data_IF_711548234412
#
_entry.id   IF_711548234412
#
_cell.length_a   1.000
_cell.length_b   1.000
_cell.length_c   1.000
_cell.angle_alpha   90.00
_cell.angle_beta   90.00
_cell.angle_gamma   90.00
#
_symmetry.space_group_name_H-M   'P 1'
#
loop_
_entity.id
_entity.type
_entity.pdbx_description
1 polymer ?
#
# COMPACT_ATOMS: atom_id res chain seq x y z
N UNK A 1 48.41 -45.95 1.12
CA UNK A 1 47.26 -45.15 1.25
C UNK A 1 47.41 -43.97 2.22
N UNK A 2 47.81 -42.30 1.81
CA UNK A 2 47.69 -41.49 2.21
C UNK A 2 47.72 -40.51 1.94
N UNK A 3 47.06 -40.66 0.46
CA UNK A 3 46.50 -39.40 -0.33
C UNK A 3 45.16 -39.07 -1.05
N UNK A 4 44.18 -39.30 0.33
CA UNK A 4 42.85 -39.87 -0.26
C UNK A 4 42.15 -38.63 0.91
N UNK A 5 42.46 -38.53 2.04
CA UNK A 5 42.36 -37.59 2.94
C UNK A 5 42.35 -36.13 3.01
N UNK A 6 43.11 -35.27 2.57
CA UNK A 6 43.66 -34.26 2.02
C UNK A 6 42.22 -33.41 1.39
N UNK A 7 41.65 -34.22 0.30
CA UNK A 7 40.64 -33.81 -0.30
C UNK A 7 39.56 -33.40 0.08
N UNK A 8 39.12 -33.82 0.99
CA UNK A 8 37.79 -33.93 1.96
C UNK A 8 37.85 -33.09 2.67
N UNK A 9 39.22 -32.43 3.10
CA UNK A 9 39.39 -31.35 4.40
C UNK A 9 39.61 -29.68 3.47
N UNK A 10 39.40 -29.29 2.39
CA UNK A 10 39.50 -28.75 1.32
C UNK A 10 37.77 -27.84 1.18
N UNK A 11 37.37 -29.24 0.86
CA UNK A 11 35.77 -28.36 0.15
C UNK A 11 34.61 -27.85 1.29
N UNK A 12 35.05 -28.38 2.55
CA UNK A 12 34.16 -27.80 3.79
C UNK A 12 34.57 -26.65 4.04
N UNK A 13 35.75 -26.28 3.89
CA UNK A 13 36.40 -24.81 4.29
C UNK A 13 35.52 -23.66 3.08
N UNK A 14 34.93 -24.07 2.55
CA UNK A 14 34.52 -22.98 0.88
C UNK A 14 33.30 -22.78 1.53
N UNK A 15 32.82 -23.22 2.22
CA UNK A 15 31.76 -22.85 2.71
C UNK A 15 30.98 -21.88 3.81
N UNK A 16 31.83 -21.85 4.66
CA UNK A 16 32.05 -20.62 5.52
C UNK A 16 32.02 -18.97 5.45
N UNK A 17 32.42 -18.77 4.38
CA UNK A 17 32.39 -17.38 3.51
C UNK A 17 31.13 -16.78 2.73
N UNK A 18 29.96 -17.42 2.82
CA UNK A 18 28.97 -16.48 2.80
C UNK A 18 27.77 -15.90 3.92
N UNK A 19 28.45 -15.60 5.14
CA UNK A 19 27.40 -14.98 6.21
C UNK A 19 27.77 -14.35 6.45
N UNK A 20 28.06 -12.84 5.83
CA UNK A 20 28.31 -11.37 6.34
C UNK A 20 27.37 -10.69 5.06
N UNK A 21 25.79 -10.88 5.17
CA UNK A 21 25.26 -10.13 4.46
C UNK A 21 24.87 -9.03 5.96
N UNK A 22 26.16 -7.77 5.48
CA UNK A 22 25.49 -6.33 6.16
C UNK A 22 23.86 -6.15 5.72
N UNK A 23 23.09 -6.19 6.81
CA UNK A 23 22.18 -5.84 6.81
C UNK A 23 21.64 -3.77 6.19
N UNK A 24 21.65 -3.51 4.98
CA UNK A 24 22.12 -2.71 4.37
C UNK A 24 20.52 -1.81 4.39
N UNK A 25 19.56 -2.59 3.80
CA UNK A 25 18.32 -2.62 3.84
C UNK A 25 17.17 -3.35 4.17
N UNK A 26 16.32 -2.66 4.43
CA UNK A 26 14.75 -3.47 4.98
C UNK A 26 13.87 -3.58 3.86
N UNK A 27 13.54 -4.66 3.38
CA UNK A 27 12.14 -4.80 2.20
C UNK A 27 11.08 -5.29 2.43
N UNK A 28 9.87 -4.61 2.33
CA UNK A 28 8.61 -4.66 2.54
C UNK A 28 7.92 -5.18 1.39
N UNK A 29 7.39 -6.46 1.28
CA UNK A 29 6.93 -6.99 0.33
C UNK A 29 5.43 -6.47 0.09
N UNK A 30 5.38 -6.56 -1.20
CA UNK A 30 3.76 -6.36 -1.60
C UNK A 30 2.49 -7.32 -0.59
N UNK A 31 2.91 -8.29 -0.64
CA UNK A 31 2.22 -9.24 0.47
C UNK A 31 1.95 -8.69 1.75
N UNK A 32 3.36 -8.08 2.94
CA UNK A 32 3.05 -7.81 3.91
C UNK A 32 2.24 -6.33 3.97
N UNK A 33 2.00 -5.48 2.95
CA UNK A 33 1.69 -4.03 2.87
C UNK A 33 0.03 -4.75 2.83
N UNK A 34 -0.23 -5.52 1.82
CA UNK A 34 -1.61 -5.81 1.68
C UNK A 34 -2.08 -6.43 3.13
N UNK A 35 -1.43 -7.75 3.70
CA UNK A 35 -1.68 -7.89 5.15
C UNK A 35 -2.10 -7.03 6.11
N UNK A 36 -1.27 -6.31 5.77
CA UNK A 36 -1.66 -4.78 7.49
C UNK A 36 -3.04 -3.71 6.09
N UNK A 37 -2.89 -3.89 5.26
CA UNK A 37 -3.95 -2.95 4.76
C UNK A 37 -5.88 -3.48 5.04
N UNK A 38 -5.66 -4.83 5.06
CA UNK A 38 -6.55 -5.89 5.28
C UNK A 38 -7.20 -5.47 6.81
N UNK A 39 -6.43 -5.44 7.29
CA UNK A 39 -6.21 -5.30 8.72
C UNK A 39 -6.72 -3.81 9.24
N UNK A 40 -6.50 -2.43 8.68
CA UNK A 40 -6.57 -1.52 9.34
C UNK A 40 -7.66 -0.22 7.69
N UNK A 41 -7.82 -0.71 7.69
CA UNK A 41 -8.45 -0.21 6.23
C UNK A 41 -10.35 0.35 6.99
N UNK A 42 -10.25 1.72 7.07
CA UNK A 42 -11.05 2.00 7.91
C UNK A 42 -11.51 2.79 7.85
N UNK A 43 -11.54 3.32 6.13
CA UNK A 43 -12.41 4.05 5.17
C UNK A 43 -13.70 3.98 5.14
N UNK A 44 -14.08 5.38 5.91
CA UNK A 44 -15.80 5.15 5.38
C UNK A 44 -16.12 6.81 5.77
N UNK A 45 -16.58 7.54 4.64
CA UNK A 45 -16.99 8.13 4.13
C UNK A 45 -18.08 8.87 3.61
N UNK A 46 -18.38 9.79 4.30
CA UNK A 46 -20.14 10.82 3.47
C UNK A 46 -19.53 12.00 2.12
N UNK A 47 -20.37 11.95 1.11
CA UNK A 47 -19.77 12.23 -0.13
C UNK A 47 -20.70 13.23 -0.72
N UNK A 48 -21.05 14.29 -1.24
CA UNK A 48 -22.28 14.44 -2.02
C UNK A 48 -21.86 15.84 -2.52
N UNK A 49 -23.09 16.20 -2.95
CA UNK A 49 -23.65 17.48 -3.56
C UNK A 49 -24.15 18.16 -2.58
N UNK A 50 -24.54 19.36 -1.96
CA UNK A 50 -25.45 20.05 -1.07
C UNK A 50 -26.84 20.22 -1.28
N UNK A 51 -27.89 19.78 -0.66
CA UNK A 51 -29.18 19.67 -0.80
C UNK A 51 -29.89 18.90 -2.44
N UNK A 52 -28.44 18.17 -3.20
CA UNK A 52 -29.48 17.32 -3.92
C UNK A 52 -28.63 15.62 -3.69
N UNK A 53 -27.56 15.51 -3.45
CA UNK A 53 -27.32 13.96 -3.84
C UNK A 53 -25.94 13.98 -2.42
N UNK A 54 -26.34 13.02 -1.38
CA UNK A 54 -25.17 12.86 -0.99
C UNK A 54 -25.48 10.84 -0.71
N UNK A 55 -23.91 10.33 -0.46
CA UNK A 55 -23.70 9.41 -0.44
C UNK A 55 -23.04 8.78 1.21
N UNK A 56 -22.89 7.77 1.93
CA UNK A 56 -22.49 7.34 2.42
C UNK A 56 -21.13 5.72 1.62
N UNK A 57 -20.23 6.14 1.67
CA UNK A 57 -18.94 5.16 1.05
C UNK A 57 -18.14 4.48 2.11
N UNK A 58 -17.95 2.99 2.28
CA UNK A 58 -17.47 2.20 3.01
C UNK A 58 -16.11 1.51 2.24
N UNK A 59 -14.82 1.21 2.28
CA UNK A 59 -14.30 0.66 1.60
C UNK A 59 -14.47 -0.73 2.13
N UNK A 60 -14.26 -1.75 1.69
CA UNK A 60 -14.29 -3.18 2.17
C UNK A 60 -13.02 -4.09 2.24
N UNK A 61 -12.37 -3.78 0.45
CA UNK A 61 -11.31 -4.50 0.66
C UNK A 61 -10.59 -3.82 -0.01
N UNK A 62 -9.02 -3.81 -0.11
CA UNK A 62 -8.06 -2.73 -0.15
C UNK A 62 -6.95 -4.09 -0.51
N UNK A 63 -6.12 -4.16 -1.98
CA UNK A 63 -4.78 -4.32 -2.41
C UNK A 63 -4.15 -3.02 -2.87
N UNK A 64 -2.65 -3.89 -2.76
CA UNK A 64 -1.87 -3.25 -3.44
C UNK A 64 -1.42 -3.53 -4.77
N UNK A 65 -0.41 -2.73 -5.61
CA UNK A 65 0.59 -3.24 -6.46
C UNK A 65 0.95 -2.44 -6.40
N UNK A 66 2.76 -2.61 -6.41
CA UNK A 66 4.25 -1.96 -5.96
C UNK A 66 4.52 -1.69 -7.15
N UNK A 67 4.92 -0.79 -7.68
CA UNK A 67 5.54 -0.54 -8.86
C UNK A 67 5.62 -1.44 -10.65
N UNK A 68 4.36 -1.58 -10.23
CA UNK A 68 4.21 -3.05 -11.39
C UNK A 68 3.89 -2.24 -12.65
N UNK A 69 3.29 -1.07 -12.54
CA UNK A 69 2.55 -0.70 -13.61
C UNK A 69 3.02 1.12 -13.82
N UNK A 70 3.36 1.20 -13.20
CA UNK A 70 4.41 2.51 -13.39
C UNK A 70 5.52 2.36 -11.60
N UNK A 71 6.72 3.23 -12.71
CA UNK A 71 7.55 3.41 -11.65
C UNK A 71 7.52 4.22 -10.52
N UNK A 72 8.03 4.02 -9.10
CA UNK A 72 7.39 4.98 -8.31
C UNK A 72 6.58 4.76 -7.53
N UNK A 73 5.20 3.94 -8.24
CA UNK A 73 3.84 4.46 -7.65
C UNK A 73 3.55 3.50 -7.07
N UNK A 74 2.63 3.35 -6.46
CA UNK A 74 1.70 2.06 -5.85
C UNK A 74 0.36 2.17 -6.72
N UNK A 75 -0.88 1.10 -6.76
CA UNK A 75 -1.79 1.01 -7.47
C UNK A 75 -2.51 0.58 -6.37
N UNK A 76 -3.76 0.64 -5.90
CA UNK A 76 -4.16 0.11 -5.04
C UNK A 76 -6.04 -0.43 -5.70
N UNK A 77 -6.32 -1.42 -5.58
CA UNK A 77 -7.68 -1.62 -5.93
C UNK A 77 -8.24 -2.15 -4.66
N UNK A 78 -9.81 -2.12 -5.16
CA UNK A 78 -10.56 -1.94 -4.23
C UNK A 78 -12.19 -2.01 -4.06
N UNK A 79 -12.85 -2.94 -3.05
CA UNK A 79 -14.60 -2.48 -3.52
C UNK A 79 -14.98 -2.08 -2.20
N UNK A 80 -16.48 -1.23 -2.57
CA UNK A 80 -16.97 -0.18 -1.83
C UNK A 80 -17.94 -0.18 -2.08
N UNK A 81 -18.85 -0.15 -0.50
CA UNK A 81 -20.18 0.09 -0.88
C UNK A 81 -20.99 1.30 -0.90
N UNK A 82 -21.36 1.51 -1.62
CA UNK A 82 -21.98 3.45 -1.52
C UNK A 82 -23.80 3.37 -1.17
N UNK A 83 -24.32 3.81 0.00
CA UNK A 83 -25.50 4.44 0.34
C UNK A 83 -25.79 5.40 -0.25
N UNK A 84 -26.73 5.81 -1.21
CA UNK A 84 -26.69 7.19 -1.67
C UNK A 84 -28.12 7.45 -1.49
N UNK A 85 -28.48 8.94 -0.87
CA UNK A 85 -29.27 9.59 -1.07
C UNK A 85 -29.70 10.74 -1.59
N UNK A 86 -30.92 10.83 -2.61
CA UNK A 86 -31.14 11.87 -2.98
C UNK A 86 -32.70 12.34 -3.19
N UNK A 87 -32.96 13.41 -4.00
CA UNK A 87 -34.57 13.97 -3.93
C UNK A 87 -35.65 12.38 -4.53
N UNK A 88 -34.94 11.47 -5.01
CA UNK A 88 -35.93 10.53 -5.99
C UNK A 88 -35.52 9.04 -5.10
N UNK A 89 -34.88 9.19 -4.16
CA UNK A 89 -34.88 8.33 -2.67
C UNK A 89 -33.65 7.67 -2.33
N UNK A 90 -33.04 6.36 -1.75
CA UNK A 90 -32.28 5.74 -1.78
C UNK A 90 -31.97 4.72 -2.55
N UNK A 91 -30.60 4.72 -2.53
CA UNK A 91 -30.16 3.20 -3.65
C UNK A 91 -28.90 3.29 -2.99
N UNK A 92 -28.39 1.88 -3.18
CA UNK A 92 -27.04 1.00 -2.95
C UNK A 92 -26.42 0.81 -4.48
N UNK A 93 -25.31 0.65 -4.25
CA UNK A 93 -24.41 0.54 -5.49
C UNK A 93 -23.04 -0.23 -4.62
N UNK A 94 -22.27 -1.04 -5.47
CA UNK A 94 -21.02 -1.80 -5.41
C UNK A 94 -20.27 -1.02 -6.24
N UNK A 95 -19.06 -0.71 -5.71
CA UNK A 95 -17.93 0.02 -6.74
C UNK A 95 -16.73 -1.20 -6.46
N UNK A 96 -16.01 -1.26 -7.66
CA UNK A 96 -14.57 -1.56 -7.87
C UNK A 96 -13.74 -0.21 -8.34
N UNK A 97 -12.92 -0.27 -7.32
CA UNK A 97 -12.56 0.70 -7.18
C UNK A 97 -10.56 0.69 -8.00
N UNK A 98 -9.83 1.77 -8.96
CA UNK A 98 -8.36 1.38 -9.22
C UNK A 98 -7.97 3.07 -8.33
N UNK A 99 -7.17 3.08 -7.81
CA UNK A 99 -6.17 4.28 -7.17
C UNK A 99 -5.11 3.90 -7.22
N UNK A 100 -4.38 5.05 -7.71
CA UNK A 100 -3.01 5.34 -7.97
C UNK A 100 -2.45 6.45 -7.39
N UNK A 101 -1.18 6.44 -6.30
CA UNK A 101 -0.97 7.42 -5.51
C UNK A 101 1.27 7.20 -5.02
N UNK A 102 1.96 8.08 -4.71
CA UNK A 102 3.20 8.23 -4.86
C UNK A 102 3.44 7.74 -3.13
N UNK A 103 4.15 6.47 -2.88
CA UNK A 103 4.49 6.32 -1.22
C UNK A 103 5.44 7.75 -1.05
N UNK A 104 5.31 7.70 0.32
CA UNK A 104 6.17 8.56 1.35
C UNK A 104 6.25 8.07 2.41
N UNK A 105 7.53 8.21 2.39
CA UNK A 105 8.58 7.70 3.84
C UNK A 105 8.59 8.63 4.78
N UNK A 106 7.82 8.74 5.86
CA UNK A 106 7.90 9.72 7.08
C UNK A 106 8.85 9.66 7.97
N UNK A 107 10.25 9.67 7.67
CA UNK A 107 11.19 9.41 8.93
C UNK A 107 10.99 9.16 10.33
N UNK A 108 10.34 10.11 10.77
CA UNK A 108 10.23 10.77 12.68
C UNK A 108 8.87 10.10 12.31
N UNK A 109 8.01 9.84 12.20
CA UNK A 109 7.16 8.59 12.32
C UNK A 109 7.26 7.06 12.15
N UNK A 110 8.37 7.36 10.99
CA UNK A 110 8.28 5.93 10.73
C UNK A 110 7.21 4.88 10.16
N UNK A 111 6.66 5.70 9.23
CA UNK A 111 5.13 5.49 9.18
C UNK A 111 5.04 5.74 6.94
N UNK A 112 4.57 4.76 6.41
CA UNK A 112 4.52 4.99 4.45
C UNK A 112 3.11 5.92 4.59
N UNK A 113 2.48 6.93 4.25
CA UNK A 113 1.68 7.87 3.28
C UNK A 113 1.99 7.37 1.42
N UNK A 114 0.54 7.63 1.42
CA UNK A 114 0.06 7.62 -0.27
C UNK A 114 -0.16 9.23 -0.54
N UNK A 115 0.84 9.73 -1.29
CA UNK A 115 0.63 10.96 -1.63
C UNK A 115 -0.07 11.22 -3.25
N UNK A 116 -0.47 12.35 -3.67
CA UNK A 116 -0.75 12.50 -4.96
C UNK A 116 -2.10 11.49 -5.32
N UNK A 117 -2.75 11.01 -4.28
CA UNK A 117 -3.52 9.89 -4.48
C UNK A 117 -4.90 10.90 -5.87
N UNK A 118 -5.27 9.50 -6.51
CA UNK A 118 -5.99 9.46 -7.85
C UNK A 118 -6.98 8.24 -7.58
N UNK A 119 -8.32 8.85 -8.07
CA UNK A 119 -8.94 7.74 -8.53
C UNK A 119 -9.11 7.61 -10.51
N UNK A 120 -8.33 6.30 -10.25
CA UNK A 120 -7.73 6.48 -11.79
C UNK A 120 -8.96 5.66 -13.15
N UNK A 121 -9.96 4.60 -12.42
CA UNK A 121 -10.91 3.75 -12.91
C UNK A 121 -11.41 3.58 -11.67
N UNK A 122 -12.83 3.39 -11.99
CA UNK A 122 -13.88 2.57 -11.43
C UNK A 122 -15.41 1.75 -12.10
N UNK A 123 -15.92 1.08 -11.37
CA UNK A 123 -16.86 0.27 -12.17
C UNK A 123 -18.21 0.23 -10.83
N UNK A 124 -19.14 0.64 -11.69
CA UNK A 124 -20.32 0.67 -10.85
C UNK A 124 -21.16 -0.41 -10.90
N UNK A 125 -21.86 -1.18 -9.89
CA UNK A 125 -23.22 -1.88 -10.02
C UNK A 125 -24.49 -1.59 -9.11
N UNK A 126 -25.81 -1.54 -9.50
CA UNK A 126 -25.82 -2.04 -10.78
C UNK A 126 -25.70 -0.82 -11.96
N UNK A 127 -25.36 -0.97 -13.10
CA UNK A 127 -24.97 -0.22 -14.07
C UNK A 127 -25.89 1.30 -14.36
N UNK A 128 -26.68 1.14 -13.79
CA UNK A 128 -27.78 2.27 -13.97
C UNK A 128 -27.71 3.10 -13.08
N UNK A 129 -26.15 3.36 -12.00
CA UNK A 129 -25.84 4.45 -11.12
C UNK A 129 -24.64 4.67 -11.76
N UNK A 130 -24.40 4.62 -12.65
CA UNK A 130 -22.98 4.74 -13.14
C UNK A 130 -23.13 6.68 -13.62
N UNK A 131 -23.98 7.24 -14.14
CA UNK A 131 -24.06 8.76 -14.36
C UNK A 131 -24.17 9.08 -12.82
N UNK A 132 -24.75 8.48 -11.88
CA UNK A 132 -25.08 9.19 -10.52
C UNK A 132 -23.56 9.09 -9.87
N UNK A 133 -22.95 7.94 -9.95
CA UNK A 133 -21.66 8.11 -9.64
C UNK A 133 -20.60 9.26 -10.27
N UNK A 134 -20.64 9.14 -11.39
CA UNK A 134 -19.53 10.42 -12.16
C UNK A 134 -20.00 11.67 -11.34
N UNK A 135 -21.24 11.61 -11.13
CA UNK A 135 -21.03 13.18 -10.14
C UNK A 135 -20.51 12.91 -8.43
N UNK A 136 -20.20 11.61 -8.27
CA UNK A 136 -19.67 11.69 -6.96
C UNK A 136 -17.94 11.46 -7.16
N UNK A 137 -17.91 11.39 -8.05
CA UNK A 137 -16.49 10.65 -8.31
C UNK A 137 -15.59 11.88 -7.81
N UNK A 138 -15.30 12.71 -8.56
CA UNK A 138 -14.47 14.32 -7.92
C UNK A 138 -14.39 13.96 -5.90
N UNK A 139 -15.87 14.09 -5.39
CA UNK A 139 -16.17 14.15 -4.37
C UNK A 139 -15.57 12.96 -3.62
N UNK A 140 -15.03 11.93 -3.94
CA UNK A 140 -14.60 10.69 -3.76
C UNK A 140 -13.25 10.75 -3.74
N UNK A 141 -12.53 11.30 -4.95
CA UNK A 141 -11.40 11.53 -5.27
C UNK A 141 -10.61 12.15 -4.04
N UNK A 142 -11.23 13.64 -3.65
CA UNK A 142 -10.73 14.58 -2.55
C UNK A 142 -10.91 13.96 -1.23
N UNK A 143 -11.68 12.83 -1.34
CA UNK A 143 -11.64 12.91 0.10
C UNK A 143 -10.48 11.33 0.36
N UNK A 144 -10.55 10.78 -0.44
CA UNK A 144 -9.20 9.92 -0.64
C UNK A 144 -7.75 10.02 -0.38
N UNK A 145 -7.87 11.24 -1.27
CA UNK A 145 -6.76 12.21 -1.21
C UNK A 145 -6.31 12.44 0.34
N UNK A 146 -7.28 13.35 0.94
CA UNK A 146 -7.40 13.61 2.20
C UNK A 146 -7.06 12.90 3.27
N UNK A 147 -7.55 11.64 2.68
CA UNK A 147 -7.71 10.48 4.23
C UNK A 147 -6.23 9.81 3.90
N UNK A 148 -5.62 9.65 2.98
CA UNK A 148 -4.54 9.04 2.73
C UNK A 148 -3.13 9.78 3.21
N UNK A 149 -2.99 11.35 2.91
CA UNK A 149 -2.30 12.71 2.94
C UNK A 149 -2.07 12.44 4.40
N UNK A 150 -3.16 12.42 5.35
CA UNK A 150 -2.90 11.93 6.76
C UNK A 150 -3.09 10.72 7.68
N UNK A 151 -3.66 9.63 6.60
CA UNK A 151 -3.35 8.58 7.64
C UNK A 151 -2.53 7.46 6.62
N UNK A 152 -1.03 7.32 7.69
CA UNK A 152 -0.25 6.14 6.89
C UNK A 152 -1.16 4.98 6.66
N UNK A 153 -0.84 4.43 5.33
CA UNK A 153 -0.99 3.38 4.92
C UNK A 153 -0.09 2.01 5.05
N UNK A 154 0.76 2.08 5.69
CA UNK A 154 2.00 0.99 6.82
C UNK A 154 2.56 1.97 7.95
N UNK A 155 2.85 1.51 8.96
CA UNK A 155 3.95 1.97 9.79
C UNK A 155 4.27 0.58 10.25
N UNK A 156 6.01 1.20 10.62
CA UNK A 156 6.83 0.45 10.70
C UNK A 156 7.34 -0.27 12.15
N UNK A 157 6.65 -0.84 12.99
CA UNK A 157 6.63 -1.35 14.10
C UNK A 157 7.86 -1.78 14.58
N UNK A 158 8.73 -1.66 15.79
CA UNK A 158 9.56 -2.78 16.00
C UNK A 158 9.47 -3.73 16.95
N UNK A 159 8.61 -4.20 17.49
CA UNK A 159 8.23 -5.37 18.13
C UNK A 159 7.78 -6.20 17.10
N UNK A 160 7.15 -5.78 15.94
CA UNK A 160 6.92 -6.81 14.67
C UNK A 160 8.29 -7.84 14.58
N UNK A 161 9.02 -6.97 13.92
CA UNK A 161 10.83 -7.97 13.51
C UNK A 161 11.33 -7.12 13.78
N UNK A 162 13.08 -7.41 13.98
CA UNK A 162 13.95 -7.30 14.38
C UNK A 162 14.59 -6.44 13.16
N UNK A 163 14.36 -6.95 12.00
CA UNK A 163 14.72 -6.42 10.72
C UNK A 163 13.81 -5.01 10.78
N UNK A 164 12.35 -4.76 11.09
CA UNK A 164 11.63 -3.51 10.74
C UNK A 164 12.12 -2.79 12.03
N UNK A 165 12.53 -2.98 13.43
CA UNK A 165 12.80 -2.43 14.31
C UNK A 165 14.52 -2.06 13.75
N UNK A 166 15.45 -2.09 13.15
CA UNK A 166 16.15 -1.65 12.19
C UNK A 166 15.96 -0.45 11.37
N UNK A 167 14.59 -0.89 10.72
CA UNK A 167 14.42 0.02 9.49
C UNK A 167 13.42 1.12 9.87
N UNK A 168 13.05 1.35 10.84
CA UNK A 168 12.38 2.32 11.96
C UNK A 168 13.57 2.95 12.45
N UNK A 169 14.57 2.95 12.35
CA UNK A 169 15.73 3.65 13.18
C UNK A 169 16.57 3.77 12.34
N UNK A 170 16.83 3.35 11.05
CA UNK A 170 18.17 3.22 10.17
C UNK A 170 17.83 3.67 8.98
N UNK A 171 16.42 3.79 8.54
CA UNK A 171 16.41 4.08 6.97
C UNK A 171 16.36 5.31 6.54
N UNK A 172 16.74 5.92 5.64
CA UNK A 172 17.23 7.15 5.29
C UNK A 172 16.19 7.04 4.36
N UNK A 173 15.53 6.35 3.36
CA UNK A 173 14.42 6.91 2.56
C UNK A 173 13.37 5.69 1.94
N UNK A 174 12.79 5.71 0.64
CA UNK A 174 11.86 4.57 0.31
C UNK A 174 12.33 4.89 -1.05
N UNK A 175 12.97 3.02 -1.35
CA UNK A 175 12.80 3.03 -3.02
C UNK A 175 11.30 2.51 -3.18
N UNK A 176 11.01 2.40 -4.78
CA UNK A 176 9.92 1.60 -5.25
C UNK A 176 10.50 0.86 -6.35
N UNK A 177 10.12 -0.67 -5.56
CA UNK A 177 10.53 -1.95 -7.29
C UNK A 177 8.92 -2.56 -7.17
N UNK A 178 9.35 -3.51 -8.48
CA UNK A 178 8.23 -4.11 -8.47
C UNK A 178 8.36 -5.30 -7.37
N UNK A 179 6.74 -5.01 -6.77
CA UNK A 179 6.48 -6.01 -5.70
C UNK A 179 6.91 -5.67 -4.38
N UNK A 180 7.94 -4.64 -3.80
CA UNK A 180 8.42 -4.17 -2.87
C UNK A 180 8.55 -3.11 -2.90
N UNK A 181 8.56 -2.41 -1.51
CA UNK A 181 9.44 -1.55 -1.25
C UNK A 181 10.65 -1.41 -0.40
N UNK A 182 11.44 -0.55 -1.16
CA UNK A 182 12.72 -0.89 -0.20
C UNK A 182 12.95 0.82 0.93
N UNK A 183 13.57 -0.01 1.95
CA UNK A 183 13.98 1.33 2.76
C UNK A 183 15.74 1.10 3.04
N UNK A 184 16.66 1.94 2.48
CA UNK A 184 17.99 1.77 2.60
C UNK A 184 18.42 2.30 3.90
N UNK A 185 19.35 1.62 4.47
CA UNK A 185 19.99 2.09 5.37
C UNK A 185 21.32 2.80 5.44
N UNK A 186 22.40 2.61 4.30
CA UNK A 186 22.90 4.30 3.78
C UNK A 186 22.25 4.73 2.94
N UNK A 187 22.80 6.55 2.96
CA UNK A 187 22.64 7.16 2.17
C UNK A 187 23.21 6.88 0.59
N UNK A 188 22.34 7.45 -0.39
CA UNK A 188 23.04 7.15 -1.87
C UNK A 188 23.60 8.55 -1.99
#
# INVERSE_FOLDING_TARGET
MKKRTFAALAVILSLALTGCNKLTEYRLSEQDVNGYLQKHNNFQKAIGVPGLLNANIVLTELSSQIGRTEPDKVRLSGNAHLDIQSLWGSQRADLKLTLQAQPYYDRDQGAIYLKDMQLVDYQVQPEKLQSTFKVLAPYLDNSLKSYFDSTPAYVLEADRSKTEALAKKLAKGLEVKPGELIFPFTGG
#
